data_IF_359902322288
#
_entry.id   IF_359902322288
#
_cell.length_a   1.000
_cell.length_b   1.000
_cell.length_c   1.000
_cell.angle_alpha   90.00
_cell.angle_beta   90.00
_cell.angle_gamma   90.00
#
_symmetry.space_group_name_H-M   'P 1'
#
loop_
_entity.id
_entity.type
_entity.pdbx_description
1 polymer ?
#
# COMPACT_ATOMS: atom_id res chain seq x y z
N UNK A 1 -18.47 -6.85 0.75
CA UNK A 1 -19.60 -6.83 0.91
C UNK A 1 -20.09 -4.85 0.63
N UNK A 2 -20.58 -4.63 0.16
CA UNK A 2 -20.82 -3.39 0.12
C UNK A 2 -21.34 -2.66 1.42
N UNK A 3 -21.06 -1.57 1.64
CA UNK A 3 -21.51 -0.88 2.91
C UNK A 3 -23.29 -0.15 2.81
N UNK A 4 -24.24 -0.49 3.69
CA UNK A 4 -25.98 -0.37 3.33
C UNK A 4 -26.05 0.40 3.45
N UNK A 5 -25.15 2.12 3.53
CA UNK A 5 -25.86 3.01 4.01
C UNK A 5 -25.21 3.92 3.11
N UNK A 6 -24.38 3.47 2.20
CA UNK A 6 -23.76 4.50 0.76
C UNK A 6 -24.53 3.68 -0.54
N UNK A 7 -24.85 4.90 -1.28
CA UNK A 7 -25.55 4.51 -2.35
C UNK A 7 -24.53 4.19 -3.67
N UNK A 8 -23.67 2.59 -3.35
CA UNK A 8 -22.81 2.14 -4.08
C UNK A 8 -22.99 2.34 -6.08
N UNK A 9 -24.34 1.71 -6.02
CA UNK A 9 -24.57 1.92 -7.56
C UNK A 9 -24.47 3.45 -8.45
N UNK A 10 -24.30 4.09 -7.36
CA UNK A 10 -24.71 5.59 -8.19
C UNK A 10 -22.74 5.93 -8.26
N UNK A 11 -21.88 5.74 -7.91
CA UNK A 11 -20.81 5.40 -7.55
C UNK A 11 -19.75 4.45 -8.66
N UNK A 12 -20.24 3.91 -9.46
CA UNK A 12 -19.61 2.29 -9.74
C UNK A 12 -19.00 3.00 -11.09
N UNK A 13 -19.36 4.21 -11.68
CA UNK A 13 -18.63 4.55 -12.72
C UNK A 13 -17.24 5.05 -11.93
N UNK A 14 -16.90 5.66 -11.01
CA UNK A 14 -16.37 6.15 -10.06
C UNK A 14 -15.36 5.49 -9.37
N UNK A 15 -15.34 4.57 -9.61
CA UNK A 15 -14.26 3.15 -8.68
C UNK A 15 -12.71 3.37 -9.41
N UNK A 16 -12.57 3.84 -10.62
CA UNK A 16 -11.45 3.99 -11.03
C UNK A 16 -10.87 5.73 -10.51
N UNK A 17 -11.61 6.65 -10.26
CA UNK A 17 -11.60 7.94 -10.42
C UNK A 17 -10.70 8.32 -8.51
N UNK A 18 -9.24 9.31 -9.30
CA UNK A 18 -8.20 9.05 -8.08
C UNK A 18 -8.89 9.85 -6.58
N UNK A 19 -9.89 10.55 -6.92
CA UNK A 19 -10.65 11.78 -6.03
C UNK A 19 -11.11 10.63 -5.29
N UNK A 20 -12.23 9.44 -5.56
CA UNK A 20 -13.22 8.71 -5.08
C UNK A 20 -12.46 7.59 -4.35
N UNK A 21 -11.44 7.29 -5.22
CA UNK A 21 -11.11 5.63 -5.10
C UNK A 21 -10.97 5.61 -3.12
N UNK A 22 -10.10 6.38 -2.83
CA UNK A 22 -10.18 5.99 -0.99
C UNK A 22 -11.83 5.65 -0.39
N UNK A 23 -12.82 5.91 -0.93
CA UNK A 23 -13.90 6.36 -0.16
C UNK A 23 -14.61 5.32 -0.99
N UNK A 24 -14.45 4.37 -2.32
CA UNK A 24 -15.21 3.42 -2.38
C UNK A 24 -14.43 2.65 -2.70
N UNK A 25 -13.09 1.84 -2.33
CA UNK A 25 -12.19 1.51 -1.64
C UNK A 25 -13.04 0.68 -0.61
N UNK A 26 -13.23 1.48 0.32
CA UNK A 26 -13.49 1.04 1.63
C UNK A 26 -15.25 0.71 1.60
N UNK A 27 -16.27 1.48 0.83
CA UNK A 27 -17.42 1.31 1.35
C UNK A 27 -18.01 0.56 0.24
N UNK A 28 -17.51 0.64 -1.18
CA UNK A 28 -18.38 -0.20 -2.33
C UNK A 28 -17.20 -0.55 -3.07
N UNK A 29 -16.88 -2.18 -1.61
CA UNK A 29 -15.84 -2.99 -2.60
C UNK A 29 -16.22 -4.02 -3.44
N UNK A 30 -18.01 -4.58 -3.39
CA UNK A 30 -17.98 -5.51 -4.11
C UNK A 30 -18.47 -4.93 -5.60
N UNK A 31 -19.70 -3.33 -4.71
CA UNK A 31 -19.85 -3.09 -6.58
C UNK A 31 -18.76 -2.47 -7.15
N UNK A 32 -17.27 -1.72 -6.36
CA UNK A 32 -16.03 -1.90 -7.69
C UNK A 32 -15.12 -3.04 -7.76
N UNK A 33 -15.42 -4.38 -7.36
CA UNK A 33 -15.32 -5.57 -7.66
C UNK A 33 -13.50 -5.53 -7.11
N UNK A 34 -13.60 -5.20 -5.44
CA UNK A 34 -12.36 -5.10 -4.65
C UNK A 34 -12.53 -6.63 -3.67
N UNK A 35 -13.78 -7.04 -3.88
CA UNK A 35 -13.82 -7.66 -3.01
C UNK A 35 -13.17 -9.03 -3.46
N UNK A 36 -12.19 -10.12 -2.57
CA UNK A 36 -11.24 -11.14 -2.79
C UNK A 36 -12.14 -12.37 -3.45
N UNK A 37 -11.89 -12.88 -4.62
CA UNK A 37 -12.97 -13.43 -5.78
C UNK A 37 -13.07 -12.92 -6.69
N UNK A 38 -13.77 -11.97 -7.08
CA UNK A 38 -13.81 -11.38 -8.35
C UNK A 38 -13.27 -10.31 -9.08
N UNK A 39 -12.05 -10.37 -8.33
CA UNK A 39 -10.90 -9.30 -9.15
C UNK A 39 -10.09 -9.74 -10.01
N UNK A 40 -10.15 -10.12 -10.96
CA UNK A 40 -8.72 -10.06 -12.07
C UNK A 40 -7.94 -9.35 -11.90
N UNK A 41 -7.18 -10.18 -11.00
CA UNK A 41 -5.19 -9.91 -10.50
C UNK A 41 -5.42 -9.87 -11.92
N UNK A 42 -4.65 -8.03 -12.33
CA UNK A 42 -4.22 -8.05 -12.82
C UNK A 42 -2.72 -8.51 -12.73
N UNK A 43 -2.39 -9.17 -13.66
CA UNK A 43 -1.23 -10.34 -13.37
C UNK A 43 -0.68 -9.73 -12.19
N UNK A 44 -0.40 -10.45 -10.80
CA UNK A 44 0.59 -10.19 -10.18
C UNK A 44 2.27 -10.23 -11.22
N UNK A 45 3.02 -9.51 -11.45
CA UNK A 45 3.87 -8.86 -12.03
C UNK A 45 4.63 -8.53 -10.35
N UNK A 46 4.95 -10.25 -10.02
CA UNK A 46 5.82 -9.98 -9.46
C UNK A 46 7.11 -9.15 -10.06
N UNK A 47 7.79 -8.80 -9.35
CA UNK A 47 8.57 -7.33 -9.85
C UNK A 47 9.82 -8.69 -10.39
N UNK A 48 9.99 -8.88 -12.16
CA UNK A 48 10.91 -9.85 -12.36
C UNK A 48 12.38 -9.95 -11.41
N UNK A 49 12.96 -8.64 -10.90
CA UNK A 49 13.63 -8.27 -10.43
C UNK A 49 13.65 -8.62 -8.57
N UNK A 50 13.17 -9.60 -8.12
CA UNK A 50 13.09 -9.66 -6.64
C UNK A 50 14.88 -10.20 -6.28
N UNK A 51 15.55 -8.84 -6.38
CA UNK A 51 16.72 -9.56 -5.58
C UNK A 51 17.81 -8.35 -5.02
N UNK A 52 18.20 -9.01 -4.24
CA UNK A 52 19.24 -8.00 -3.39
C UNK A 52 20.45 -7.70 -4.67
N UNK A 53 19.91 -6.14 -4.71
CA UNK A 53 20.89 -5.69 -5.73
C UNK A 53 22.22 -4.77 -4.42
N UNK A 54 22.29 -5.11 -3.40
CA UNK A 54 23.45 -4.39 -2.97
C UNK A 54 24.01 -5.83 -2.28
N UNK A 55 25.79 -5.99 -2.11
CA UNK A 55 26.09 -7.34 -1.06
C UNK A 55 25.87 -7.17 0.37
N UNK A 56 25.59 -5.43 0.91
CA UNK A 56 25.56 -5.88 2.08
C UNK A 56 24.04 -6.17 2.82
N UNK A 57 23.25 -6.39 2.02
CA UNK A 57 21.91 -6.51 2.98
C UNK A 57 21.90 -7.37 3.83
N UNK A 58 22.84 -8.38 3.87
CA UNK A 58 22.68 -9.39 4.87
C UNK A 58 23.25 -8.50 6.30
N UNK A 59 24.08 -7.77 6.25
CA UNK A 59 24.48 -6.90 7.41
C UNK A 59 23.39 -5.69 7.60
N UNK A 60 23.11 -4.95 6.74
CA UNK A 60 21.99 -3.76 6.65
C UNK A 60 20.47 -4.69 7.26
N UNK A 61 20.09 -5.36 6.90
CA UNK A 61 18.61 -6.68 7.38
C UNK A 61 19.07 -6.53 8.99
N UNK A 62 20.08 -6.96 9.59
CA UNK A 62 20.52 -6.66 11.18
C UNK A 62 20.20 -5.84 11.60
N UNK A 63 21.09 -4.88 11.04
CA UNK A 63 21.02 -3.39 11.56
C UNK A 63 19.59 -2.78 11.61
N UNK A 64 18.88 -2.93 11.34
CA UNK A 64 17.35 -2.86 11.11
C UNK A 64 17.10 -1.89 9.71
N UNK A 65 17.96 -2.00 8.57
CA UNK A 65 17.59 -1.37 7.53
C UNK A 65 16.22 -1.17 6.55
N UNK A 66 15.39 -2.19 6.86
CA UNK A 66 14.17 -2.69 6.35
C UNK A 66 13.14 -1.99 7.18
N UNK A 67 13.30 -1.53 7.71
CA UNK A 67 12.46 -0.88 9.12
C UNK A 67 13.08 0.81 9.27
N UNK A 68 14.14 1.42 8.46
CA UNK A 68 14.88 2.44 8.36
C UNK A 68 13.89 3.64 8.02
N UNK A 69 13.49 4.56 8.84
CA UNK A 69 12.43 5.56 8.47
C UNK A 69 13.01 6.46 7.58
N UNK A 70 14.71 6.36 7.58
CA UNK A 70 15.18 7.97 7.17
C UNK A 70 15.86 6.79 5.57
N UNK A 71 15.67 5.83 5.42
CA UNK A 71 15.45 5.80 3.82
C UNK A 71 13.86 5.15 3.53
N UNK A 72 13.76 5.89 2.01
CA UNK A 72 12.81 5.62 1.46
C UNK A 72 12.60 3.86 1.01
N UNK A 73 11.49 4.08 1.15
CA UNK A 73 11.13 2.64 0.59
C UNK A 73 11.47 1.89 -0.57
N UNK A 74 11.48 3.18 -1.89
CA UNK A 74 12.17 2.93 -3.11
C UNK A 74 13.78 2.49 -3.19
N UNK A 75 14.57 2.81 -1.88
CA UNK A 75 15.42 2.83 -2.03
C UNK A 75 15.95 1.42 -1.15
N UNK A 76 15.15 0.86 -0.11
CA UNK A 76 14.58 -0.32 0.55
C UNK A 76 14.21 -1.57 -0.14
N UNK A 77 13.29 -1.28 -1.28
CA UNK A 77 13.35 -2.54 -3.08
C UNK A 77 14.36 -2.14 -3.20
N UNK A 78 15.02 -1.31 -3.70
CA UNK A 78 16.24 -1.27 -4.85
C UNK A 78 17.29 -2.09 -4.36
N UNK A 79 17.42 -2.01 -2.98
CA UNK A 79 18.88 -2.38 -2.31
C UNK A 79 18.71 -3.78 -1.88
N UNK A 80 17.52 -3.92 -1.62
CA UNK A 80 17.10 -5.24 -0.74
C UNK A 80 16.20 -6.02 -0.46
N UNK A 81 15.24 -5.86 -2.07
CA UNK A 81 13.60 -6.10 -2.05
C UNK A 81 13.49 -7.79 -1.09
N UNK A 82 14.86 -8.65 -2.10
CA UNK A 82 15.03 -10.14 -1.33
C UNK A 82 14.84 -10.24 0.10
N UNK A 83 15.97 -9.75 0.63
CA UNK A 83 16.54 -9.95 2.32
C UNK A 83 15.35 -9.04 2.82
N UNK A 84 14.98 -8.26 2.79
CA UNK A 84 13.57 -7.49 3.07
C UNK A 84 12.03 -8.09 3.00
N UNK A 85 12.10 -8.49 2.29
CA UNK A 85 10.65 -9.49 1.95
C UNK A 85 9.45 -8.43 0.94
N UNK A 86 9.79 -7.70 0.55
CA UNK A 86 9.68 -6.62 -0.33
C UNK A 86 9.16 -6.69 -1.83
N UNK A 87 9.49 -8.30 -2.47
CA UNK A 87 9.01 -9.01 -3.56
C UNK A 87 7.69 -8.36 -4.13
N UNK A 88 6.75 -8.06 -3.08
CA UNK A 88 5.33 -7.73 -3.58
C UNK A 88 4.69 -6.08 -3.39
N UNK A 89 3.99 -6.02 -3.87
CA UNK A 89 3.95 -4.68 -4.21
C UNK A 89 2.97 -3.89 -2.70
N UNK A 90 3.74 -2.99 -2.38
CA UNK A 90 2.61 -2.72 -1.07
C UNK A 90 3.73 -3.51 0.31
N UNK A 91 4.44 -4.22 0.05
CA UNK A 91 5.30 -5.01 1.54
C UNK A 91 6.42 -4.01 1.50
N UNK A 92 6.40 -2.91 1.58
CA UNK A 92 7.59 -1.67 2.22
C UNK A 92 6.38 -0.68 2.09
N UNK A 93 6.39 -0.13 3.65
CA UNK A 93 5.80 1.14 3.52
C UNK A 93 7.16 2.28 3.88
N UNK A 94 6.90 3.55 3.89
CA UNK A 94 7.89 4.72 4.38
C UNK A 94 7.05 5.14 5.49
N UNK A 95 8.24 5.18 6.47
CA UNK A 95 7.67 5.47 7.50
C UNK A 95 6.52 7.45 7.64
N UNK A 96 5.73 7.29 7.93
CA UNK A 96 4.67 8.77 7.33
C UNK A 96 5.88 9.41 8.71
N UNK A 97 6.65 10.06 8.24
CA UNK A 97 6.62 11.67 9.84
C UNK A 97 5.34 11.65 10.50
N UNK A 98 5.39 11.56 11.53
CA UNK A 98 4.26 12.13 12.63
C UNK A 98 4.25 13.64 12.57
N UNK A 99 3.42 13.49 11.09
CA UNK A 99 2.35 14.84 10.72
C UNK A 99 1.88 14.86 11.83
N UNK A 100 2.24 15.93 13.41
CA UNK A 100 1.78 16.19 14.21
C UNK A 100 0.54 16.24 13.79
N UNK A 101 -0.74 15.13 14.29
CA UNK A 101 -1.95 15.51 14.08
C UNK A 101 -2.43 16.69 14.79
N UNK A 102 -2.03 17.75 14.07
CA UNK A 102 -2.94 19.41 13.96
C UNK A 102 -4.15 19.39 14.85
N UNK A 103 -4.53 18.69 16.26
CA UNK A 103 -5.54 18.50 16.73
C UNK A 103 -6.47 19.51 16.06
N UNK A 104 -7.09 18.72 15.31
CA UNK A 104 -8.76 19.45 14.90
C UNK A 104 -9.67 18.54 15.72
N UNK A 105 -9.51 17.78 16.61
CA UNK A 105 -10.38 17.35 17.84
C UNK A 105 -11.06 18.98 18.38
N UNK A 106 -11.92 19.65 17.84
CA UNK A 106 -12.70 20.63 18.97
C UNK A 106 -13.61 19.57 19.87
N UNK A 107 -13.62 19.65 20.73
CA UNK A 107 -13.97 19.19 21.65
C UNK A 107 -15.55 20.43 22.11
N UNK A 108 -16.80 20.26 21.61
CA UNK A 108 -17.60 20.69 22.30
C UNK A 108 -18.43 19.79 22.16
#
# INVERSE_FOLDING_TARGET
MDDPTTDCQDYAALCNNKMYQQFLDVFCPKTCGLCPGDTTVSPVTVSPNCVDSNPNCKNWVKEGYCTACFVDCSDRVKNCAKSCGFCNPGSCLNCKTRQKFVNFVNFE
#
